data_IF_016959578650
#
_entry.id   IF_016959578650
#
_cell.length_a   1.000
_cell.length_b   1.000
_cell.length_c   1.000
_cell.angle_alpha   90.00
_cell.angle_beta   90.00
_cell.angle_gamma   90.00
#
_symmetry.space_group_name_H-M   'P 1'
#
loop_
_entity.id
_entity.type
_entity.pdbx_description
1 polymer ?
#
# COMPACT_ATOMS: atom_id res chain seq x y z
N UNK A 1 -5.52 52.89 23.64
CA UNK A 1 -4.93 52.08 23.75
C UNK A 1 -5.03 51.10 22.84
N UNK A 2 -3.69 50.59 21.74
CA UNK A 2 -3.92 51.03 20.24
C UNK A 2 -4.93 49.81 19.89
N UNK A 3 -5.62 49.82 18.86
CA UNK A 3 -6.68 49.01 18.08
C UNK A 3 -6.07 47.97 17.04
N UNK A 4 -4.71 48.58 16.71
CA UNK A 4 -3.31 48.37 16.43
C UNK A 4 -2.93 46.74 16.76
N UNK A 5 -3.03 46.67 18.44
CA UNK A 5 -2.38 45.56 19.01
C UNK A 5 -3.41 44.29 19.12
N UNK A 6 -5.11 44.28 19.08
CA UNK A 6 -5.44 44.05 18.83
C UNK A 6 -5.89 43.13 17.40
N UNK A 7 -5.08 43.24 16.44
CA UNK A 7 -5.32 43.22 15.01
C UNK A 7 -3.78 42.29 14.86
N UNK A 8 -2.85 42.42 15.88
CA UNK A 8 -1.94 41.60 15.57
C UNK A 8 -2.07 39.99 15.97
N UNK A 9 -2.94 40.03 17.19
CA UNK A 9 -2.94 38.88 18.10
C UNK A 9 -4.05 38.06 17.33
N UNK A 10 -4.73 38.53 16.32
CA UNK A 10 -5.71 37.39 15.72
C UNK A 10 -4.79 36.78 14.42
N UNK A 11 -3.90 37.26 13.68
CA UNK A 11 -3.29 36.46 12.89
C UNK A 11 -2.08 35.56 13.53
N UNK A 12 -1.77 35.48 14.58
CA UNK A 12 -0.78 34.50 15.39
C UNK A 12 -1.77 33.36 15.17
N UNK A 13 -2.81 32.90 14.99
CA UNK A 13 -3.51 31.82 14.81
C UNK A 13 -3.02 31.13 13.84
N UNK A 14 -2.56 31.56 12.59
CA UNK A 14 -2.40 30.63 10.95
C UNK A 14 -0.81 30.49 10.84
N UNK A 15 -0.83 29.04 11.85
CA UNK A 15 1.02 29.09 11.66
C UNK A 15 1.38 27.40 12.57
N UNK A 16 0.56 26.81 13.12
CA UNK A 16 0.49 25.19 13.43
C UNK A 16 -0.10 24.37 13.27
N UNK A 17 0.30 24.08 11.27
CA UNK A 17 0.01 22.76 11.02
C UNK A 17 0.52 21.49 12.39
N UNK A 18 -0.73 21.26 13.39
CA UNK A 18 -0.45 20.21 14.33
C UNK A 18 -0.92 18.94 13.57
N UNK A 19 0.48 18.50 13.03
CA UNK A 19 0.03 16.67 12.61
C UNK A 19 -0.50 16.30 13.20
N UNK A 20 -2.11 15.85 13.19
CA UNK A 20 -2.92 15.41 14.47
C UNK A 20 -2.51 14.07 14.07
N UNK A 21 -2.52 13.25 14.86
CA UNK A 21 -2.44 11.90 15.20
C UNK A 21 -3.83 11.51 14.28
N UNK A 22 -4.05 10.60 13.54
CA UNK A 22 -4.99 9.56 12.95
C UNK A 22 -6.14 9.76 13.85
N UNK A 23 -7.42 9.68 13.57
CA UNK A 23 -8.74 9.99 14.48
C UNK A 23 -9.10 8.65 14.37
N UNK A 24 -10.04 7.90 15.51
CA UNK A 24 -10.67 7.37 15.70
C UNK A 24 -11.35 6.67 14.46
N UNK A 25 -12.17 7.72 13.62
CA UNK A 25 -13.07 7.69 12.92
C UNK A 25 -11.95 7.15 11.73
N UNK A 26 -11.12 8.08 11.36
CA UNK A 26 -10.42 7.63 10.17
C UNK A 26 -9.78 6.27 10.29
N UNK A 27 -8.98 6.26 11.60
CA UNK A 27 -8.87 4.30 11.73
C UNK A 27 -9.65 3.26 11.68
N UNK A 28 -11.47 3.91 11.64
CA UNK A 28 -12.12 2.82 11.28
C UNK A 28 -12.19 2.46 9.84
N UNK A 29 -11.87 3.27 8.45
CA UNK A 29 -11.51 3.42 7.70
C UNK A 29 -10.98 1.57 7.34
N UNK A 30 -10.18 1.41 8.34
CA UNK A 30 -9.43 -0.08 8.15
C UNK A 30 -9.95 -0.86 8.55
N UNK A 31 -10.19 -1.89 7.29
CA UNK A 31 -10.81 -2.93 7.03
C UNK A 31 -12.60 -3.01 6.32
N UNK A 32 -12.63 -1.37 6.38
CA UNK A 32 -13.85 -0.86 6.10
C UNK A 32 -13.61 -0.72 4.35
N UNK A 33 -13.76 1.15 3.90
CA UNK A 33 -13.05 1.45 2.67
C UNK A 33 -11.28 1.35 2.30
N UNK A 34 -10.29 0.78 3.88
CA UNK A 34 -9.18 0.85 3.43
C UNK A 34 -9.11 -1.02 3.59
N UNK A 35 -7.72 -1.83 3.11
CA UNK A 35 -7.52 -2.86 3.60
C UNK A 35 -6.94 -2.60 5.14
N UNK A 36 -6.86 -3.82 5.79
CA UNK A 36 -6.35 -3.98 7.40
C UNK A 36 -4.96 -2.91 7.70
N UNK A 37 -4.45 -3.01 6.10
CA UNK A 37 -2.86 -2.34 5.82
C UNK A 37 -3.15 -0.72 5.25
N UNK A 38 -4.14 -0.39 4.92
CA UNK A 38 -4.18 1.47 4.71
C UNK A 38 -4.75 1.32 3.42
N UNK A 39 -4.27 0.00 2.19
CA UNK A 39 -4.44 0.45 1.03
C UNK A 39 -6.10 0.77 0.66
N UNK A 40 -6.07 1.25 -0.34
CA UNK A 40 -7.83 0.84 -0.76
C UNK A 40 -8.23 -0.12 -1.23
N UNK A 41 -9.18 -0.48 -0.61
CA UNK A 41 -9.83 -1.94 -0.54
C UNK A 41 -10.16 -1.87 -1.92
N UNK A 42 -11.09 -1.38 -2.55
CA UNK A 42 -11.93 -1.20 -3.62
C UNK A 42 -10.96 -1.64 -5.03
N UNK A 43 -12.21 -2.52 -6.22
CA UNK A 43 -11.14 -2.18 -7.16
C UNK A 43 -10.76 -0.79 -7.89
N UNK A 44 -10.86 -1.10 -8.84
CA UNK A 44 -10.49 -0.07 -10.07
C UNK A 44 -11.69 0.42 -11.19
N UNK A 45 -11.99 1.35 -11.48
CA UNK A 45 -13.27 1.40 -12.07
C UNK A 45 -13.28 1.07 -13.61
N UNK A 46 -12.17 0.56 -14.48
CA UNK A 46 -11.99 0.23 -15.40
C UNK A 46 -12.17 -1.64 -15.49
N UNK A 47 -12.13 -2.24 -14.01
CA UNK A 47 -12.73 -3.64 -13.63
C UNK A 47 -11.67 -4.37 -14.10
N UNK A 48 -10.15 -3.88 -14.31
CA UNK A 48 -8.70 -4.66 -14.11
C UNK A 48 -7.80 -4.90 -12.75
N UNK A 49 -8.57 -4.35 -11.84
CA UNK A 49 -7.85 -4.33 -10.49
C UNK A 49 -9.24 -4.89 -9.44
N UNK A 50 -9.70 -6.07 -9.33
CA UNK A 50 -10.81 -6.80 -8.53
C UNK A 50 -10.25 -5.52 -6.82
N UNK A 51 -11.82 -5.64 -5.98
CA UNK A 51 -11.46 -5.52 -4.86
C UNK A 51 -10.74 -6.39 -4.04
N UNK A 52 -10.23 -5.84 -3.50
CA UNK A 52 -9.64 -7.17 -2.02
C UNK A 52 -10.58 -7.77 -0.99
N UNK A 53 -10.20 -8.97 -1.16
CA UNK A 53 -11.24 -9.71 -0.33
C UNK A 53 -10.57 -10.50 0.75
N UNK A 54 -9.63 -9.88 1.43
CA UNK A 54 -9.06 -11.18 2.36
C UNK A 54 -7.83 -11.35 2.23
N UNK A 55 -7.02 -11.54 0.57
CA UNK A 55 -6.07 -12.28 0.59
C UNK A 55 -6.03 -13.98 0.48
N UNK A 56 -4.57 -13.74 0.22
CA UNK A 56 -4.27 -15.70 0.54
C UNK A 56 -3.31 -15.92 1.93
N UNK A 57 -4.21 -16.90 2.80
CA UNK A 57 -3.33 -17.18 3.89
C UNK A 57 -3.80 -18.82 3.73
N UNK A 58 -3.07 -19.70 4.51
CA UNK A 58 -2.90 -20.80 4.86
C UNK A 58 -4.49 -21.65 4.96
N UNK A 59 -5.15 -21.45 4.64
CA UNK A 59 -7.16 -22.03 5.34
C UNK A 59 -7.23 -21.75 3.59
N UNK A 60 -6.93 -20.89 3.31
CA UNK A 60 -7.26 -21.12 1.81
C UNK A 60 -6.53 -21.02 0.49
N UNK A 61 -5.33 -21.87 0.52
CA UNK A 61 -4.07 -21.95 -0.18
C UNK A 61 -4.01 -23.27 0.16
N UNK A 62 -4.14 -24.33 -1.36
CA UNK A 62 -3.22 -25.29 -0.90
C UNK A 62 -2.12 -25.38 -0.32
N UNK A 63 -1.88 -25.85 0.05
CA UNK A 63 -0.46 -26.29 0.97
C UNK A 63 0.80 -27.23 0.16
N UNK A 64 1.67 -26.67 0.05
CA UNK A 64 2.78 -27.23 -0.80
C UNK A 64 3.44 -28.87 -0.18
N UNK A 65 3.37 -29.59 -1.07
CA UNK A 65 4.50 -30.79 -0.74
C UNK A 65 5.43 -30.38 -0.73
N UNK A 66 6.18 -29.47 -0.90
CA UNK A 66 7.93 -29.15 -0.66
C UNK A 66 7.91 -28.01 0.49
N UNK A 67 8.24 -28.68 1.35
CA UNK A 67 8.15 -28.21 2.80
C UNK A 67 9.86 -26.96 2.92
N UNK A 68 9.09 -25.55 2.31
CA UNK A 68 10.02 -24.90 2.20
C UNK A 68 10.01 -23.28 1.09
N UNK A 69 8.89 -23.67 0.29
CA UNK A 69 8.40 -23.60 -0.95
C UNK A 69 6.53 -22.92 -1.44
N UNK A 70 6.21 -22.24 -1.68
CA UNK A 70 4.56 -22.27 -1.62
C UNK A 70 4.16 -22.60 -3.20
N UNK A 71 3.31 -23.73 -3.21
CA UNK A 71 2.85 -24.22 -4.14
C UNK A 71 2.31 -22.86 -5.50
N UNK A 72 1.88 -23.07 -6.30
CA UNK A 72 1.28 -22.17 -7.28
C UNK A 72 -0.35 -21.83 -6.76
N UNK A 73 -0.61 -20.61 -6.54
CA UNK A 73 -2.21 -20.90 -5.65
C UNK A 73 -2.69 -20.75 -7.06
N UNK A 74 -2.29 -20.28 -8.33
CA UNK A 74 -3.24 -20.50 -9.63
C UNK A 74 -2.60 -21.10 -10.15
N UNK A 75 -2.87 -22.50 -10.57
CA UNK A 75 -2.12 -23.29 -11.05
C UNK A 75 -2.69 -23.82 -12.96
N UNK A 76 -4.06 -22.95 -12.79
CA UNK A 76 -5.01 -22.84 -13.79
C UNK A 76 -5.08 -21.47 -14.25
N UNK A 77 -4.08 -20.64 -14.13
CA UNK A 77 -4.16 -19.30 -14.90
C UNK A 77 -4.20 -18.82 -16.11
N UNK A 78 -4.43 -18.48 -17.42
CA UNK A 78 -3.88 -18.37 -18.37
C UNK A 78 -3.57 -16.98 -18.59
N UNK A 79 -2.86 -16.70 -19.54
CA UNK A 79 -2.15 -15.33 -19.64
C UNK A 79 -3.24 -14.62 -21.02
N UNK A 80 -3.91 -13.51 -20.28
CA UNK A 80 -5.05 -12.88 -21.09
C UNK A 80 -4.95 -12.50 -22.78
N UNK A 81 -3.39 -11.91 -22.39
CA UNK A 81 -2.40 -11.92 -24.07
C UNK A 81 -1.18 -12.16 -23.61
N UNK A 82 -0.12 -11.94 -25.35
CA UNK A 82 1.39 -12.09 -24.90
C UNK A 82 1.22 -10.87 -25.37
N UNK A 83 2.30 -9.94 -25.20
CA UNK A 83 3.05 -9.06 -25.31
C UNK A 83 4.47 -9.26 -26.45
N UNK A 84 4.76 -8.84 -27.09
CA UNK A 84 5.99 -9.46 -27.90
C UNK A 84 6.23 -8.26 -28.85
N UNK A 85 7.28 -8.47 -29.40
CA UNK A 85 8.35 -7.75 -30.33
C UNK A 85 7.49 -7.39 -31.40
N UNK A 86 6.21 -8.24 -31.95
CA UNK A 86 5.72 -7.47 -33.26
C UNK A 86 4.46 -6.89 -32.71
N UNK A 87 4.30 -6.93 -31.36
CA UNK A 87 2.95 -5.57 -31.12
C UNK A 87 3.19 -4.74 -29.90
N UNK A 88 4.35 -5.39 -29.15
CA UNK A 88 4.51 -4.36 -28.08
C UNK A 88 4.42 -2.43 -28.59
N UNK A 89 4.67 -2.26 -30.01
CA UNK A 89 4.38 -0.98 -30.39
C UNK A 89 3.02 -0.45 -29.60
N UNK A 90 1.92 -1.64 -29.52
CA UNK A 90 0.59 -0.86 -29.19
C UNK A 90 0.12 -0.91 -27.79
N UNK A 91 1.15 -1.43 -26.95
CA UNK A 91 0.93 -1.23 -25.40
C UNK A 91 2.36 -0.18 -25.10
N UNK A 92 2.98 0.65 -25.11
CA UNK A 92 3.96 1.50 -25.17
C UNK A 92 3.63 2.38 -24.38
N UNK A 93 2.41 2.72 -23.97
CA UNK A 93 1.95 3.46 -22.97
C UNK A 93 1.51 2.75 -21.45
N UNK A 94 1.99 1.36 -21.62
CA UNK A 94 1.82 0.42 -20.37
C UNK A 94 2.96 0.02 -20.07
N UNK A 95 4.15 -0.17 -20.41
CA UNK A 95 5.60 -0.33 -20.74
C UNK A 95 6.49 0.99 -20.54
N UNK A 96 7.32 0.47 -19.16
CA UNK A 96 7.97 1.42 -19.01
C UNK A 96 9.73 1.43 -19.83
N UNK A 97 10.40 2.36 -19.64
CA UNK A 97 11.89 2.58 -20.81
C UNK A 97 12.33 1.01 -20.29
N UNK A 98 12.30 0.85 -19.51
CA UNK A 98 13.31 -0.02 -19.43
C UNK A 98 12.99 -2.08 -19.99
N UNK A 99 11.27 -1.97 -19.51
CA UNK A 99 10.96 -3.16 -20.76
C UNK A 99 10.82 -2.64 -22.00
N UNK A 100 11.01 -1.79 -22.43
CA UNK A 100 10.58 -1.18 -24.06
C UNK A 100 12.35 -1.86 -24.10
N UNK A 101 13.20 -1.50 -23.66
CA UNK A 101 14.34 -2.08 -23.80
C UNK A 101 14.99 -2.98 -23.67
N UNK A 102 13.94 -4.14 -22.93
CA UNK A 102 14.01 -5.50 -22.98
C UNK A 102 13.63 -5.59 -24.31
N UNK A 103 12.22 -5.58 -24.85
CA UNK A 103 12.06 -6.05 -26.14
C UNK A 103 13.07 -5.38 -27.04
N UNK A 104 13.53 -4.58 -27.16
CA UNK A 104 14.72 -4.27 -28.35
C UNK A 104 15.68 -4.81 -28.12
N UNK A 105 16.13 -5.30 -26.70
CA UNK A 105 17.52 -6.12 -26.84
C UNK A 105 17.31 -7.82 -27.42
N UNK A 106 16.09 -8.12 -27.27
CA UNK A 106 15.72 -9.58 -27.29
C UNK A 106 14.62 -10.13 -27.76
N UNK A 107 14.78 -10.23 -29.22
CA UNK A 107 13.91 -10.63 -29.92
C UNK A 107 12.70 -11.60 -29.80
N UNK A 108 12.98 -12.66 -28.79
CA UNK A 108 12.67 -13.25 -28.28
C UNK A 108 11.71 -13.24 -27.01
N UNK A 109 11.92 -12.20 -26.35
CA UNK A 109 11.54 -11.55 -24.88
C UNK A 109 9.66 -11.73 -24.90
N UNK A 110 8.74 -12.04 -24.65
CA UNK A 110 7.43 -12.24 -24.52
C UNK A 110 7.18 -11.78 -22.70
N UNK A 111 5.77 -10.94 -22.86
CA UNK A 111 5.44 -10.60 -21.19
C UNK A 111 3.87 -11.35 -21.72
N UNK A 112 3.70 -12.09 -21.21
CA UNK A 112 2.49 -12.81 -20.55
C UNK A 112 1.51 -11.62 -19.61
N UNK A 113 0.55 -11.73 -19.94
CA UNK A 113 -0.35 -10.59 -19.38
C UNK A 113 -1.62 -11.76 -18.55
N UNK A 114 -1.54 -11.16 -17.31
CA UNK A 114 -2.63 -12.15 -16.67
C UNK A 114 -3.67 -10.89 -15.76
N UNK A 115 -4.75 -11.68 -15.72
CA UNK A 115 -5.93 -11.37 -14.88
C UNK A 115 -5.21 -10.49 -13.25
N UNK A 116 -5.26 -9.46 -12.52
CA UNK A 116 -4.86 -8.88 -11.41
C UNK A 116 -5.36 -10.01 -10.65
N UNK A 117 -4.53 -10.01 -9.68
CA UNK A 117 -5.64 -10.54 -7.90
C UNK A 117 -4.92 -9.76 -6.83
N UNK A 118 -5.48 -9.50 -5.88
CA UNK A 118 -5.55 -9.32 -4.90
C UNK A 118 -4.75 -9.72 -3.72
N UNK A 119 -3.77 -10.70 -3.58
CA UNK A 119 -3.37 -11.72 -3.12
C UNK A 119 -2.74 -11.29 -1.43
N UNK A 120 -2.15 -10.91 -1.45
CA UNK A 120 -1.45 -10.19 -0.35
C UNK A 120 -2.01 -10.20 1.04
N UNK A 121 -1.73 -10.42 1.86
CA UNK A 121 -2.34 -10.73 3.45
C UNK A 121 -1.72 -10.92 4.24
N UNK A 122 -1.99 -10.41 5.65
CA UNK A 122 -1.39 -10.18 6.66
C UNK A 122 -1.68 -11.34 7.54
N UNK A 123 -1.08 -12.25 8.71
CA UNK A 123 -2.07 -13.12 9.78
C UNK A 123 -3.19 -11.98 10.63
N UNK A 124 -4.06 -12.34 10.61
CA UNK A 124 -5.55 -12.03 11.04
C UNK A 124 -5.26 -11.10 12.54
N UNK A 125 -4.23 -11.63 13.28
CA UNK A 125 -4.22 -11.29 14.62
C UNK A 125 -3.36 -10.05 14.46
N UNK A 126 -2.65 -9.57 13.51
CA UNK A 126 -2.14 -8.40 13.17
C UNK A 126 -3.11 -7.62 12.81
N UNK A 127 -3.84 -7.10 12.17
CA UNK A 127 -5.16 -6.23 12.19
C UNK A 127 -5.72 -5.53 13.17
N UNK A 128 -5.73 -6.15 14.50
CA UNK A 128 -5.96 -5.00 15.54
C UNK A 128 -5.37 -4.34 15.94
N UNK A 129 -3.88 -5.19 15.66
CA UNK A 129 -2.69 -4.01 16.18
C UNK A 129 -2.35 -3.07 15.20
N UNK A 130 -2.30 -3.20 13.94
CA UNK A 130 -2.03 -2.55 12.94
C UNK A 130 -3.30 -0.85 13.42
N UNK A 131 -4.25 -1.52 14.02
CA UNK A 131 -5.49 -0.09 13.58
C UNK A 131 -5.31 0.57 14.80
N UNK A 132 -4.84 -0.10 15.88
CA UNK A 132 -4.42 0.75 17.11
C UNK A 132 -3.24 1.29 16.89
N UNK A 133 -2.16 0.94 15.81
CA UNK A 133 -1.06 1.74 15.71
C UNK A 133 -1.63 3.26 15.24
N UNK A 134 -2.51 3.03 14.15
CA UNK A 134 -2.90 3.85 13.54
C UNK A 134 -2.80 4.74 14.36
N UNK A 135 -3.80 5.19 15.48
CA UNK A 135 -4.16 6.03 16.32
C UNK A 135 -3.00 6.22 17.59
N UNK A 136 -2.31 5.06 17.89
CA UNK A 136 -1.32 5.30 18.97
C UNK A 136 0.16 5.75 18.58
N UNK A 137 0.68 5.77 17.61
CA UNK A 137 2.14 5.79 16.70
C UNK A 137 2.47 7.61 16.85
N UNK A 138 3.43 7.39 17.07
CA UNK A 138 4.39 8.76 16.85
C UNK A 138 5.54 8.88 16.68
N UNK A 139 6.20 9.62 15.63
CA UNK A 139 7.43 10.17 15.03
C UNK A 139 8.38 10.56 16.20
N UNK A 140 9.44 10.47 15.94
CA UNK A 140 10.13 10.93 16.94
C UNK A 140 11.11 12.49 16.35
N UNK A 141 11.07 13.10 17.38
CA UNK A 141 11.56 14.72 16.47
C UNK A 141 12.57 14.46 14.92
N UNK A 142 12.81 14.97 14.01
CA UNK A 142 13.15 15.09 12.75
C UNK A 142 13.09 13.62 12.29
N UNK A 143 11.62 12.70 12.83
CA UNK A 143 11.53 11.88 11.79
C UNK A 143 12.45 10.35 12.33
N UNK A 144 13.42 10.81 13.82
CA UNK A 144 14.61 9.88 14.18
C UNK A 144 13.78 8.67 14.45
N UNK A 145 12.87 8.43 14.66
CA UNK A 145 12.06 7.06 14.92
C UNK A 145 10.48 6.84 14.64
N UNK A 146 9.83 6.25 15.41
CA UNK A 146 9.09 5.85 16.03
C UNK A 146 8.68 5.99 17.45
N UNK A 147 7.60 6.30 18.11
CA UNK A 147 7.15 5.68 19.27
C UNK A 147 5.65 5.45 19.67
N UNK A 148 5.31 4.70 20.79
CA UNK A 148 4.11 4.14 21.20
C UNK A 148 3.33 3.56 19.97
N UNK A 149 4.54 2.61 19.51
CA UNK A 149 3.41 1.49 18.39
C UNK A 149 3.73 -0.11 19.08
N UNK A 150 3.13 -1.07 18.19
CA UNK A 150 3.40 -2.13 17.87
C UNK A 150 4.08 -2.72 17.09
N UNK A 151 4.30 -4.15 17.02
CA UNK A 151 5.01 -4.52 15.24
C UNK A 151 4.03 -4.32 14.31
N UNK A 152 4.88 -4.33 13.16
CA UNK A 152 4.00 -4.26 12.03
C UNK A 152 4.30 -3.10 11.32
N UNK A 153 2.74 -2.74 11.12
CA UNK A 153 2.55 -1.19 10.49
C UNK A 153 2.18 -0.20 11.47
N UNK A 154 3.05 0.43 11.80
CA UNK A 154 3.01 1.96 12.54
C UNK A 154 1.38 2.88 12.61
N UNK A 155 2.01 3.54 10.49
CA UNK A 155 1.20 4.13 9.99
C UNK A 155 0.64 3.99 8.93
N UNK A 156 -0.46 3.15 9.08
CA UNK A 156 -1.07 2.28 8.27
C UNK A 156 -1.80 3.88 7.48
N UNK A 157 -2.27 4.61 7.79
CA UNK A 157 -2.70 5.79 7.13
C UNK A 157 -1.55 6.83 7.29
N UNK A 158 -0.24 7.14 5.97
CA UNK A 158 0.29 7.93 6.54
C UNK A 158 0.25 9.53 5.96
N UNK A 159 0.14 10.37 6.81
CA UNK A 159 0.33 11.88 6.21
C UNK A 159 1.36 12.21 5.63
N UNK A 160 2.60 11.64 5.87
CA UNK A 160 3.84 11.70 5.47
C UNK A 160 4.87 10.78 4.96
N UNK A 161 6.15 11.62 3.93
CA UNK A 161 6.85 10.58 3.55
C UNK A 161 7.68 9.74 4.25
N UNK A 162 8.11 10.25 5.46
CA UNK A 162 8.67 9.55 6.86
C UNK A 162 7.80 8.71 7.54
N UNK A 163 6.33 8.64 7.19
CA UNK A 163 5.89 7.38 7.72
C UNK A 163 5.66 6.66 6.74
N UNK A 164 5.93 6.77 5.96
CA UNK A 164 5.53 5.55 4.85
C UNK A 164 7.36 4.79 4.79
N UNK A 165 8.40 5.56 5.08
CA UNK A 165 9.57 5.12 5.25
C UNK A 165 9.53 4.36 6.98
N UNK A 166 8.90 4.63 7.49
CA UNK A 166 8.73 4.36 8.83
C UNK A 166 7.92 2.24 8.65
N UNK A 167 7.09 2.52 7.96
CA UNK A 167 6.65 1.30 7.70
C UNK A 167 7.12 0.55 6.45
N UNK A 168 7.67 0.78 6.33
CA UNK A 168 9.32 0.18 5.49
C UNK A 168 10.11 -0.48 6.45
N UNK A 169 10.69 0.75 7.37
CA UNK A 169 11.73 0.16 8.34
C UNK A 169 11.22 -0.85 8.82
N UNK A 170 9.98 -0.90 9.81
CA UNK A 170 9.29 -1.88 10.97
C UNK A 170 8.25 -2.76 10.33
N UNK A 171 8.40 -3.13 9.02
CA UNK A 171 7.61 -4.32 8.30
C UNK A 171 8.19 -5.51 8.86
N UNK A 172 9.18 -5.80 9.53
CA UNK A 172 9.39 -6.79 10.45
C UNK A 172 9.51 -7.23 12.15
#
# INVERSE_FOLDING_TARGET
MNKLILLSLLFSLAGSSVFAKVTQEEAEMLGNSLTPLGAEKAGNAAGTIPQWEGGLNSLNTTKSKDIGRPDNPFPDDQPLFVINNSNFGKHQHNLSPGQIALFNKYPSYQMPVYQTKRTAAYPPNLYSVIKENAITSELLPEGGGVKNYQVAIPFPIPSSAIEVLWNHVTRF
#
